data_IF_470275003802
#
_entry.id   IF_470275003802
#
_cell.length_a   1.000
_cell.length_b   1.000
_cell.length_c   1.000
_cell.angle_alpha   90.00
_cell.angle_beta   90.00
_cell.angle_gamma   90.00
#
_symmetry.space_group_name_H-M   'P 1'
#
loop_
_entity.id
_entity.type
_entity.pdbx_description
1 polymer ?
#
# COMPACT_ATOMS: atom_id res chain seq x y z
N UNK A 1 10.46 -4.96 5.94
CA UNK A 1 11.51 -5.41 6.46
C UNK A 1 12.96 -4.64 6.89
N UNK A 2 13.80 -4.79 7.46
CA UNK A 2 15.22 -4.05 7.93
C UNK A 2 16.48 -4.71 8.23
N UNK A 3 16.88 -4.50 7.17
CA UNK A 3 18.08 -5.03 6.80
C UNK A 3 19.42 -4.48 7.82
N UNK A 4 20.05 -5.65 8.57
CA UNK A 4 21.02 -5.15 9.95
C UNK A 4 22.45 -5.12 8.94
N UNK A 5 22.88 -4.16 8.52
CA UNK A 5 24.26 -3.76 8.36
C UNK A 5 25.51 -4.49 9.03
N UNK A 6 26.40 -5.47 9.18
CA UNK A 6 27.47 -6.13 9.91
C UNK A 6 28.63 -5.34 10.39
N UNK A 7 28.24 -5.43 11.70
CA UNK A 7 29.62 -4.69 12.54
C UNK A 7 31.16 -5.73 12.45
N UNK A 8 32.06 -4.86 12.88
CA UNK A 8 33.53 -5.18 11.78
C UNK A 8 34.09 -6.02 13.80
N UNK A 9 34.27 -6.71 13.51
CA UNK A 9 35.09 -7.29 14.79
C UNK A 9 36.37 -6.26 15.20
N UNK A 10 36.92 -6.16 16.22
CA UNK A 10 38.19 -5.76 16.79
C UNK A 10 38.84 -7.09 17.65
N UNK A 11 40.64 -6.83 16.73
CA UNK A 11 41.00 -7.93 17.58
C UNK A 11 41.66 -7.46 19.07
N UNK A 12 41.54 -8.51 19.59
CA UNK A 12 42.27 -8.39 21.00
C UNK A 12 43.29 -8.35 21.14
N UNK A 13 44.32 -8.22 22.24
CA UNK A 13 45.65 -7.99 22.68
C UNK A 13 46.15 -9.79 22.88
N UNK A 14 47.44 -9.90 22.75
CA UNK A 14 48.15 -10.88 23.46
C UNK A 14 48.44 -10.73 24.95
N UNK A 15 48.43 -11.73 25.91
CA UNK A 15 49.46 -11.59 27.04
C UNK A 15 50.58 -11.93 26.88
N UNK A 16 51.51 -11.53 27.95
CA UNK A 16 53.21 -11.85 27.95
C UNK A 16 53.21 -12.52 29.47
N UNK A 17 53.71 -13.97 29.09
CA UNK A 17 54.07 -14.53 30.44
C UNK A 17 55.36 -15.14 31.01
N UNK A 18 55.90 -14.66 31.82
CA UNK A 18 57.09 -14.84 32.63
C UNK A 18 57.37 -16.09 32.98
N UNK A 19 58.20 -16.78 32.48
CA UNK A 19 58.74 -18.14 33.18
C UNK A 19 58.97 -18.72 34.26
N UNK A 20 58.39 -19.34 35.47
CA UNK A 20 59.21 -19.42 36.51
C UNK A 20 60.41 -20.66 36.82
N UNK A 21 61.88 -20.15 37.65
CA UNK A 21 62.65 -21.15 37.06
C UNK A 21 62.43 -22.57 38.21
N UNK A 22 62.74 -23.38 37.93
CA UNK A 22 62.36 -25.07 38.50
C UNK A 22 62.95 -25.00 40.26
N UNK A 23 62.37 -26.07 41.28
CA UNK A 23 63.22 -26.20 41.89
C UNK A 23 64.69 -26.88 41.80
N UNK A 24 64.62 -27.66 40.74
CA UNK A 24 65.84 -28.27 40.50
C UNK A 24 67.34 -27.18 39.98
N UNK A 25 67.03 -26.34 39.35
CA UNK A 25 67.66 -25.26 39.07
C UNK A 25 68.26 -24.58 40.07
N UNK A 26 67.53 -23.87 41.28
CA UNK A 26 67.60 -23.56 42.86
C UNK A 26 68.75 -24.33 43.53
N UNK A 27 68.03 -25.57 43.57
CA UNK A 27 68.92 -26.76 44.68
C UNK A 27 70.46 -26.97 43.47
N UNK A 28 70.34 -26.53 42.61
CA UNK A 28 72.07 -26.52 41.64
C UNK A 28 72.73 -25.65 42.61
N UNK A 29 72.55 -24.44 42.43
CA UNK A 29 73.19 -23.46 43.16
C UNK A 29 73.62 -23.44 44.66
N UNK A 30 72.95 -23.86 45.84
CA UNK A 30 73.08 -24.06 47.03
C UNK A 30 74.19 -25.16 47.18
N UNK A 31 74.17 -26.56 46.20
CA UNK A 31 75.29 -27.05 46.56
C UNK A 31 76.88 -26.65 46.70
N UNK A 32 76.96 -25.41 45.09
CA UNK A 32 77.90 -24.67 45.29
C UNK A 32 78.41 -23.84 46.48
N UNK A 33 77.54 -23.62 47.42
CA UNK A 33 77.63 -22.88 48.39
C UNK A 33 78.10 -23.42 49.68
N UNK A 34 77.68 -24.89 49.76
CA UNK A 34 78.19 -25.68 50.80
C UNK A 34 79.51 -26.41 50.26
N UNK A 35 80.07 -26.26 49.65
CA UNK A 35 81.61 -26.69 49.25
C UNK A 35 82.43 -26.00 49.53
N UNK A 36 81.96 -24.38 49.89
CA UNK A 36 83.16 -23.71 50.55
C UNK A 36 83.56 -23.27 51.91
N UNK A 37 82.53 -24.29 52.77
CA UNK A 37 82.76 -24.05 53.97
C UNK A 37 83.23 -24.99 54.86
N UNK A 38 83.94 -25.95 53.85
CA UNK A 38 84.52 -26.72 54.45
C UNK A 38 86.31 -27.22 54.25
N UNK A 39 87.17 -25.90 53.80
CA UNK A 39 88.53 -25.45 54.23
C UNK A 39 88.77 -24.73 54.86
N UNK A 40 87.88 -24.44 56.14
CA UNK A 40 88.31 -23.73 57.53
C UNK A 40 88.55 -24.73 58.57
N UNK A 41 89.88 -25.55 59.10
CA UNK A 41 90.23 -26.31 60.24
C UNK A 41 91.31 -26.67 59.95
N UNK A 42 92.59 -26.31 60.40
CA UNK A 42 94.15 -26.73 61.13
C UNK A 42 95.31 -25.96 61.19
N UNK A 43 94.60 -25.10 62.24
CA UNK A 43 95.70 -24.22 62.50
C UNK A 43 96.48 -25.13 64.35
N UNK A 44 97.27 -24.80 64.69
CA UNK A 44 97.64 -25.27 65.54
C UNK A 44 98.02 -26.67 65.74
N UNK A 45 98.86 -27.50 66.77
CA UNK A 45 99.85 -26.39 67.60
C UNK A 45 101.16 -27.50 67.45
N UNK A 46 102.25 -27.01 67.18
CA UNK A 46 103.87 -27.10 68.09
C UNK A 46 104.72 -28.17 68.02
N UNK A 47 105.85 -27.94 67.83
CA UNK A 47 106.96 -28.70 68.20
C UNK A 47 107.17 -30.05 67.75
N UNK A 48 107.78 -30.47 66.83
CA UNK A 48 109.08 -31.16 67.04
C UNK A 48 110.10 -30.95 65.68
N UNK A 49 111.17 -31.64 66.36
CA UNK A 49 112.56 -31.84 65.07
C UNK A 49 112.62 -31.31 63.45
N UNK A 50 113.15 -29.85 63.93
CA UNK A 50 114.18 -29.41 63.23
C UNK A 50 115.39 -30.07 62.76
N UNK A 51 115.32 -31.30 62.41
CA UNK A 51 116.27 -31.86 61.64
C UNK A 51 116.02 -32.67 59.71
N UNK A 52 116.06 -31.37 59.32
CA UNK A 52 116.50 -31.74 57.61
C UNK A 52 116.60 -30.26 57.00
N UNK A 53 117.37 -29.34 57.25
CA UNK A 53 117.18 -28.13 56.16
C UNK A 53 118.47 -27.77 55.66
N UNK A 54 117.93 -28.89 54.61
CA UNK A 54 118.86 -28.95 53.59
C UNK A 54 118.38 -29.46 52.03
N UNK A 55 117.20 -28.85 51.88
CA UNK A 55 116.62 -29.18 50.75
C UNK A 55 115.79 -28.34 50.44
N UNK A 56 115.33 -27.11 51.05
CA UNK A 56 114.43 -26.75 51.12
C UNK A 56 114.50 -25.35 49.98
N UNK A 57 115.97 -25.09 49.58
CA UNK A 57 115.89 -24.32 48.19
C UNK A 57 116.09 -24.84 46.91
N UNK A 58 116.79 -26.23 46.57
CA UNK A 58 116.57 -26.55 45.87
C UNK A 58 114.69 -26.73 45.29
N UNK A 59 114.37 -27.35 46.37
CA UNK A 59 112.80 -27.40 45.76
C UNK A 59 112.30 -26.05 45.74
N UNK A 60 111.99 -25.16 45.89
CA UNK A 60 112.08 -23.80 45.63
C UNK A 60 112.22 -23.55 44.47
N UNK A 61 112.95 -23.86 44.04
CA UNK A 61 114.10 -23.46 42.51
C UNK A 61 113.43 -24.82 41.72
N UNK A 62 113.39 -26.04 42.14
CA UNK A 62 112.19 -26.90 41.04
C UNK A 62 111.08 -26.31 41.26
N UNK A 63 110.45 -26.01 41.94
CA UNK A 63 109.04 -24.91 41.99
C UNK A 63 109.06 -23.91 41.10
N UNK A 64 110.11 -22.62 40.94
CA UNK A 64 109.89 -21.92 40.19
C UNK A 64 110.41 -22.30 38.66
N UNK A 65 111.25 -23.55 38.46
CA UNK A 65 111.26 -23.57 36.84
C UNK A 65 109.86 -24.54 36.77
N UNK A 66 109.88 -25.78 37.36
CA UNK A 66 108.22 -25.68 37.15
C UNK A 66 106.64 -24.83 36.59
N UNK A 67 106.82 -23.48 37.83
CA UNK A 67 106.30 -22.54 37.30
C UNK A 67 106.18 -21.69 35.68
N UNK A 68 107.68 -21.65 35.90
CA UNK A 68 108.04 -21.21 34.24
C UNK A 68 108.18 -21.80 33.20
N UNK A 69 107.94 -23.08 33.20
CA UNK A 69 107.17 -23.89 32.34
C UNK A 69 106.09 -23.56 31.87
N UNK A 70 104.93 -23.73 33.30
CA UNK A 70 103.91 -24.17 33.33
C UNK A 70 103.29 -22.53 32.70
N UNK A 71 104.04 -21.57 32.89
CA UNK A 71 103.97 -20.11 32.33
C UNK A 71 104.11 -20.43 30.43
N UNK A 72 105.41 -20.62 30.29
CA UNK A 72 105.75 -20.84 28.96
C UNK A 72 104.26 -21.65 28.05
N UNK A 73 103.72 -23.04 28.41
CA UNK A 73 102.71 -23.53 28.24
C UNK A 73 101.44 -22.99 28.47
N UNK A 74 101.23 -22.09 29.19
CA UNK A 74 100.14 -21.38 29.33
C UNK A 74 100.24 -20.00 28.73
N UNK A 75 101.48 -19.91 28.22
CA UNK A 75 101.45 -19.13 26.94
C UNK A 75 101.49 -19.69 25.42
N UNK A 76 101.81 -20.83 25.26
CA UNK A 76 101.92 -21.87 23.99
C UNK A 76 100.49 -21.94 23.71
N UNK A 77 99.96 -22.47 24.90
CA UNK A 77 98.00 -22.41 24.92
C UNK A 77 97.53 -21.13 24.93
N UNK A 78 98.18 -19.78 25.14
CA UNK A 78 97.16 -18.60 24.82
C UNK A 78 97.29 -17.87 23.24
N UNK A 79 99.07 -18.65 22.54
CA UNK A 79 99.06 -18.14 21.13
C UNK A 79 98.37 -19.54 20.52
N UNK A 80 97.72 -20.29 20.94
CA UNK A 80 97.23 -21.29 19.94
C UNK A 80 95.58 -20.24 20.46
N UNK A 81 95.55 -19.71 20.03
CA UNK A 81 94.10 -19.04 18.87
C UNK A 81 94.53 -19.80 17.51
N UNK A 82 93.70 -20.72 17.02
CA UNK A 82 93.68 -21.21 16.15
C UNK A 82 93.28 -20.33 14.90
N UNK A 83 93.74 -20.42 13.92
CA UNK A 83 93.84 -19.43 12.66
C UNK A 83 92.23 -19.40 12.74
N UNK A 84 91.28 -18.16 12.65
CA UNK A 84 90.00 -18.04 12.23
C UNK A 84 89.96 -19.03 11.06
N UNK A 85 89.49 -20.12 11.20
CA UNK A 85 88.80 -20.88 9.99
C UNK A 85 88.01 -19.72 9.32
N UNK A 86 88.67 -19.58 7.68
CA UNK A 86 88.69 -18.20 7.16
C UNK A 86 87.19 -17.98 6.64
N UNK A 87 86.45 -16.66 7.63
CA UNK A 87 85.54 -16.50 8.16
C UNK A 87 84.44 -16.38 6.82
N UNK A 88 83.68 -17.48 6.26
CA UNK A 88 82.97 -17.24 5.37
C UNK A 88 81.72 -16.34 5.64
N UNK A 89 81.99 -14.49 5.68
CA UNK A 89 81.55 -13.55 5.67
C UNK A 89 80.44 -13.96 5.45
N UNK A 90 79.10 -14.13 6.27
CA UNK A 90 77.32 -14.06 5.63
C UNK A 90 77.22 -13.21 4.69
N UNK A 91 77.42 -13.72 3.23
CA UNK A 91 77.03 -12.40 2.09
C UNK A 91 75.98 -12.29 2.53
N UNK A 92 74.82 -12.66 2.84
CA UNK A 92 73.67 -12.31 3.13
C UNK A 92 73.39 -11.34 4.39
N UNK A 93 75.13 -10.55 5.08
CA UNK A 93 75.09 -9.50 5.65
C UNK A 93 75.69 -8.59 4.90
N UNK A 94 76.57 -8.84 3.88
CA UNK A 94 76.98 -7.82 3.19
C UNK A 94 76.04 -6.95 2.18
N UNK A 95 75.28 -8.24 1.39
CA UNK A 95 74.21 -7.79 0.20
C UNK A 95 72.89 -6.94 1.20
N UNK A 96 72.72 -7.36 2.13
CA UNK A 96 71.63 -7.00 2.95
C UNK A 96 72.24 -5.39 3.68
N UNK A 97 73.87 -4.96 3.62
CA UNK A 97 73.97 -3.67 3.93
C UNK A 97 73.83 -2.62 2.74
N UNK A 98 74.27 -3.36 1.47
CA UNK A 98 74.15 -3.16 0.21
C UNK A 98 72.82 -2.58 0.03
N UNK A 99 72.04 -3.59 0.11
CA UNK A 99 70.61 -2.95 0.21
C UNK A 99 70.08 -2.33 0.83
N UNK A 100 70.31 -2.15 2.13
CA UNK A 100 70.01 -0.82 2.88
C UNK A 100 70.56 0.25 2.45
N UNK A 101 72.03 0.39 2.07
CA UNK A 101 72.34 1.59 1.75
C UNK A 101 71.92 1.89 0.70
N UNK A 102 71.39 0.98 -0.42
CA UNK A 102 70.87 1.65 -1.84
C UNK A 102 69.72 2.17 -1.77
N UNK A 103 68.92 1.38 -0.22
CA UNK A 103 67.66 2.14 0.09
C UNK A 103 67.81 3.47 0.55
N UNK A 104 68.73 3.20 1.19
CA UNK A 104 69.00 5.27 1.96
C UNK A 104 69.41 6.32 0.84
N UNK A 105 69.94 5.57 -0.19
CA UNK A 105 70.58 6.63 -1.24
C UNK A 105 69.46 6.63 -2.24
N UNK A 106 68.56 5.88 -2.45
CA UNK A 106 67.02 6.51 -2.78
C UNK A 106 66.32 7.27 -2.15
N UNK A 107 65.90 7.20 -0.93
CA UNK A 107 65.28 7.86 0.05
C UNK A 107 65.96 9.29 0.14
N UNK A 108 67.06 9.12 -0.01
CA UNK A 108 68.03 11.05 0.17
C UNK A 108 68.08 11.45 -1.28
N UNK A 109 68.15 10.77 -2.45
CA UNK A 109 67.16 11.18 -3.56
C UNK A 109 66.02 11.66 -4.00
N UNK A 110 65.27 10.88 -3.54
CA UNK A 110 63.80 11.09 -3.64
C UNK A 110 63.66 12.57 -3.49
N UNK A 111 64.14 12.72 -2.02
CA UNK A 111 63.71 14.03 -0.84
C UNK A 111 64.46 14.91 -1.72
N UNK A 112 65.05 15.05 -2.76
CA UNK A 112 65.92 16.31 -3.54
C UNK A 112 64.38 16.99 -4.15
N UNK A 113 64.75 18.52 -4.00
CA UNK A 113 63.73 19.07 -4.80
C UNK A 113 63.02 18.69 -6.19
N UNK A 114 63.97 18.65 -6.92
CA UNK A 114 63.50 17.88 -8.44
C UNK A 114 63.08 16.81 -8.41
N UNK A 115 63.38 15.85 -7.35
CA UNK A 115 63.07 14.41 -7.58
C UNK A 115 61.35 14.75 -7.17
N UNK A 116 61.33 15.35 -5.75
CA UNK A 116 60.19 15.78 -5.18
C UNK A 116 59.05 16.62 -6.00
N UNK A 117 59.47 17.62 -7.08
CA UNK A 117 58.71 18.04 -8.17
C UNK A 117 58.02 16.78 -9.25
N UNK A 118 58.86 16.19 -9.84
CA UNK A 118 59.08 14.88 -10.65
C UNK A 118 57.54 14.54 -10.08
N UNK A 119 57.72 13.74 -8.67
CA UNK A 119 57.18 12.80 -8.32
C UNK A 119 55.40 13.52 -7.86
N UNK A 120 55.80 14.80 -7.61
CA UNK A 120 54.44 15.82 -7.65
C UNK A 120 53.68 15.82 -9.01
N UNK A 121 54.34 15.68 -10.17
CA UNK A 121 54.18 15.55 -11.30
C UNK A 121 53.48 13.98 -11.90
N UNK A 122 54.11 13.13 -11.35
CA UNK A 122 53.74 11.60 -11.41
C UNK A 122 52.48 11.32 -10.89
N UNK A 123 52.28 12.26 -9.86
CA UNK A 123 50.81 12.59 -8.67
C UNK A 123 49.95 12.98 -9.27
N UNK A 124 49.95 14.29 -10.48
CA UNK A 124 49.09 15.13 -11.01
C UNK A 124 48.68 14.09 -12.05
N UNK A 125 49.53 13.42 -12.90
CA UNK A 125 49.25 12.28 -14.11
C UNK A 125 48.23 11.45 -13.51
N UNK A 126 48.44 11.01 -12.69
CA UNK A 126 47.37 9.81 -12.06
C UNK A 126 46.18 9.95 -11.39
N UNK A 127 46.31 11.58 -10.91
CA UNK A 127 45.14 12.26 -10.33
C UNK A 127 44.27 12.30 -12.00
N UNK A 128 44.82 12.92 -13.06
CA UNK A 128 44.04 13.69 -14.06
C UNK A 128 43.49 11.86 -15.05
N UNK A 129 44.46 11.00 -14.70
CA UNK A 129 44.25 9.49 -15.17
C UNK A 129 42.49 9.22 -14.75
N UNK A 130 42.57 9.28 -13.37
CA UNK A 130 41.34 8.87 -12.45
C UNK A 130 40.16 9.56 -12.82
N UNK A 131 40.65 10.86 -13.09
CA UNK A 131 39.49 11.77 -13.21
C UNK A 131 38.83 11.37 -14.76
N UNK A 132 39.54 11.53 -15.92
CA UNK A 132 39.08 10.89 -16.86
C UNK A 132 38.22 9.51 -16.79
N UNK A 133 38.74 8.94 -16.05
CA UNK A 133 37.92 7.47 -15.97
C UNK A 133 36.69 7.52 -14.91
N UNK A 134 36.76 8.58 -14.08
CA UNK A 134 35.50 8.91 -13.36
C UNK A 134 34.41 9.63 -14.40
N UNK A 135 34.86 10.83 -15.32
CA UNK A 135 34.07 11.33 -16.39
C UNK A 135 33.50 10.45 -16.93
N UNK A 136 34.00 9.22 -17.66
CA UNK A 136 33.91 8.32 -18.55
C UNK A 136 32.82 7.66 -17.55
N UNK A 137 33.19 7.15 -16.47
CA UNK A 137 32.12 6.37 -15.81
C UNK A 137 30.88 7.26 -15.73
N UNK A 138 30.47 8.35 -14.99
CA UNK A 138 29.40 9.16 -15.05
C UNK A 138 28.88 9.45 -16.23
N UNK A 139 29.84 9.62 -17.47
CA UNK A 139 29.20 9.16 -18.80
C UNK A 139 27.85 7.79 -19.16
N UNK A 140 28.80 6.74 -18.31
CA UNK A 140 27.78 5.59 -19.07
C UNK A 140 27.40 5.60 -18.05
N UNK A 141 26.75 6.27 -16.55
CA UNK A 141 25.58 5.94 -15.53
C UNK A 141 25.07 6.87 -15.90
N UNK A 142 24.69 8.40 -16.92
CA UNK A 142 23.57 8.85 -16.84
C UNK A 142 22.90 8.70 -18.09
N UNK A 143 23.95 7.70 -18.91
CA UNK A 143 23.39 6.92 -20.29
C UNK A 143 22.32 5.59 -19.97
N UNK A 144 22.54 5.10 -18.58
CA UNK A 144 22.08 4.14 -17.79
C UNK A 144 20.66 4.57 -17.02
N UNK A 145 20.71 5.68 -16.64
CA UNK A 145 19.82 5.92 -15.90
C UNK A 145 18.89 6.58 -16.92
N UNK A 146 19.63 7.31 -17.96
CA UNK A 146 18.24 8.12 -19.07
C UNK A 146 17.66 6.46 -20.23
N UNK A 147 18.40 5.47 -20.09
CA UNK A 147 17.66 4.10 -20.94
C UNK A 147 16.35 3.73 -19.78
N UNK A 148 16.72 3.64 -18.17
CA UNK A 148 15.77 3.36 -17.51
C UNK A 148 14.32 4.57 -17.47
N UNK A 149 14.83 5.59 -17.48
CA UNK A 149 13.63 6.49 -17.30
C UNK A 149 12.87 6.45 -18.50
N UNK A 150 13.49 6.02 -20.10
CA UNK A 150 12.72 5.53 -20.84
C UNK A 150 11.65 4.44 -20.96
N UNK A 151 12.25 3.36 -20.38
CA UNK A 151 11.57 2.08 -20.42
C UNK A 151 10.73 2.27 -18.85
N UNK A 152 10.50 3.54 -17.89
CA UNK A 152 9.33 3.62 -17.13
C UNK A 152 8.66 4.64 -18.28
N UNK A 153 8.75 5.49 -18.67
CA UNK A 153 7.87 5.93 -19.56
C UNK A 153 7.05 5.54 -20.68
N UNK A 154 7.43 4.59 -21.15
CA UNK A 154 6.82 3.40 -22.04
C UNK A 154 5.49 2.78 -20.90
N UNK A 155 5.68 2.21 -20.11
CA UNK A 155 5.18 1.12 -19.19
C UNK A 155 4.21 1.95 -18.61
N UNK A 156 4.26 3.99 -18.53
CA UNK A 156 3.35 4.42 -17.98
C UNK A 156 2.67 5.11 -19.06
N UNK A 157 3.28 5.04 -20.44
CA UNK A 157 2.13 5.20 -21.93
C UNK A 157 1.30 4.10 -21.56
N UNK A 158 1.89 2.73 -21.74
CA UNK A 158 1.19 1.61 -21.65
C UNK A 158 0.11 1.38 -20.76
N UNK A 159 -0.07 1.93 -20.00
CA UNK A 159 -1.05 1.81 -17.87
C UNK A 159 -1.98 2.69 -18.73
N UNK A 160 -1.65 4.25 -19.29
CA UNK A 160 -2.56 4.83 -19.38
C UNK A 160 -3.41 4.66 -21.40
N UNK A 161 -2.73 3.77 -21.98
CA UNK A 161 -3.68 2.90 -22.94
C UNK A 161 -5.20 2.24 -22.44
N UNK A 162 -4.01 1.16 -21.72
CA UNK A 162 -4.88 0.14 -21.32
C UNK A 162 -6.11 1.12 -19.81
N UNK A 163 -5.86 1.93 -19.11
CA UNK A 163 -6.75 2.61 -18.58
C UNK A 163 -7.97 3.38 -19.56
N UNK A 164 -7.51 3.88 -21.00
CA UNK A 164 -8.10 4.44 -21.79
C UNK A 164 -9.14 2.97 -22.28
N UNK A 165 -8.38 2.13 -22.77
CA UNK A 165 -9.33 1.05 -23.23
C UNK A 165 -10.26 0.27 -21.90
N UNK A 166 -10.25 0.31 -20.79
CA UNK A 166 -10.93 -0.04 -19.81
C UNK A 166 -11.70 0.76 -20.11
N UNK A 167 -11.76 2.65 -19.90
CA UNK A 167 -12.99 3.24 -19.71
C UNK A 167 -14.01 3.24 -21.16
N UNK A 168 -13.22 2.69 -22.47
CA UNK A 168 -14.61 2.80 -23.39
C UNK A 168 -15.25 2.02 -23.13
N UNK A 169 -14.32 0.33 -22.88
CA UNK A 169 -15.03 -0.88 -22.47
C UNK A 169 -16.04 -0.72 -21.41
N UNK A 170 -16.13 0.51 -20.29
CA UNK A 170 -16.97 0.33 -19.44
C UNK A 170 -18.50 0.95 -20.18
N UNK A 171 -18.09 1.82 -20.89
CA UNK A 171 -19.25 2.89 -21.76
C UNK A 171 -19.73 2.31 -22.61
N UNK A 172 -18.85 1.37 -23.14
CA UNK A 172 -20.03 0.46 -23.96
C UNK A 172 -21.12 -0.85 -23.92
N UNK A 173 -20.28 -1.08 -22.36
CA UNK A 173 -21.02 -2.04 -21.48
C UNK A 173 -22.15 -1.28 -20.95
N UNK A 174 -22.21 -0.04 -20.90
CA UNK A 174 -23.35 0.94 -19.76
C UNK A 174 -24.45 0.81 -21.12
N UNK A 175 -23.88 1.58 -21.86
CA UNK A 175 -24.66 1.61 -23.45
C UNK A 175 -25.52 0.67 -24.13
N UNK A 176 -24.97 -0.11 -23.92
CA UNK A 176 -25.29 -1.92 -23.88
C UNK A 176 -26.47 -2.10 -23.09
N UNK A 177 -26.52 -1.74 -21.63
CA UNK A 177 -27.36 -2.07 -20.48
C UNK A 177 -28.36 -0.87 -21.00
N UNK A 178 -27.97 0.37 -21.15
CA UNK A 178 -29.44 1.31 -21.68
C UNK A 178 -30.33 1.02 -22.83
N UNK A 179 -29.68 0.61 -23.91
CA UNK A 179 -30.07 0.18 -25.14
C UNK A 179 -31.40 -1.22 -24.94
N UNK A 180 -30.65 -2.07 -23.91
CA UNK A 180 -31.54 -3.45 -23.63
C UNK A 180 -32.73 -2.91 -22.72
N UNK A 181 -32.60 -2.12 -21.34
CA UNK A 181 -33.73 -1.55 -20.54
C UNK A 181 -34.73 -0.61 -21.81
N UNK A 182 -34.13 0.09 -22.76
CA UNK A 182 -34.99 1.49 -23.82
C UNK A 182 -35.95 -0.21 -24.48
N UNK A 183 -35.36 -1.00 -24.87
CA UNK A 183 -35.84 -2.40 -25.59
C UNK A 183 -37.03 -3.03 -24.77
N UNK A 184 -36.77 -3.38 -23.94
CA UNK A 184 -37.73 -3.86 -22.44
C UNK A 184 -39.10 -2.73 -22.51
N UNK A 185 -38.63 -1.67 -21.93
CA UNK A 185 -39.70 -0.60 -22.22
C UNK A 185 -40.57 -0.33 -23.29
N UNK A 186 -39.67 -0.37 -24.58
CA UNK A 186 -40.67 -0.49 -25.54
C UNK A 186 -41.37 -1.63 -25.90
N UNK A 187 -41.03 -3.17 -25.50
CA UNK A 187 -41.67 -4.39 -25.90
C UNK A 187 -42.72 -3.62 -24.87
N UNK A 188 -42.97 -3.48 -23.26
CA UNK A 188 -44.28 -3.28 -22.51
C UNK A 188 -45.06 -2.35 -23.05
N UNK A 189 -44.51 -0.88 -23.87
CA UNK A 189 -45.46 0.17 -23.93
C UNK A 189 -46.43 -0.95 -25.02
N UNK A 190 -45.73 -1.63 -26.19
CA UNK A 190 -46.64 -2.58 -27.04
C UNK A 190 -47.72 -3.52 -26.28
N UNK A 191 -47.14 -4.10 -25.06
CA UNK A 191 -48.17 -4.91 -24.44
C UNK A 191 -49.28 -4.25 -24.00
N UNK A 192 -48.93 -3.05 -23.55
CA UNK A 192 -50.24 -1.94 -23.04
C UNK A 192 -51.09 -1.48 -23.58
N UNK A 193 -50.53 -1.23 -25.16
CA UNK A 193 -51.23 -0.71 -26.22
C UNK A 193 -51.77 -2.09 -27.01
N UNK A 194 -51.71 -3.38 -26.67
CA UNK A 194 -52.61 -4.38 -27.38
C UNK A 194 -53.67 -4.94 -26.23
N UNK A 195 -53.39 -4.22 -24.61
CA UNK A 195 -54.31 -4.56 -23.79
C UNK A 195 -55.19 -3.87 -23.85
N UNK A 196 -55.09 -2.80 -24.15
CA UNK A 196 -56.10 -1.63 -24.51
C UNK A 196 -57.00 -1.90 -25.64
N UNK A 197 -56.35 -2.16 -26.94
CA UNK A 197 -57.39 -2.48 -28.17
C UNK A 197 -57.88 -4.01 -27.52
N UNK A 198 -57.56 -4.86 -26.93
CA UNK A 198 -58.30 -5.77 -26.62
C UNK A 198 -59.46 -5.35 -25.80
N UNK A 199 -59.08 -4.55 -24.56
CA UNK A 199 -60.59 -4.28 -23.87
C UNK A 199 -61.16 -3.24 -24.66
N UNK A 200 -60.81 -2.63 -25.67
CA UNK A 200 -61.65 -1.82 -26.72
C UNK A 200 -62.46 -2.70 -27.32
N UNK A 201 -62.22 -3.26 -27.48
CA UNK A 201 -63.05 -4.60 -28.75
C UNK A 201 -64.32 -5.27 -27.74
N UNK A 202 -63.82 -5.52 -26.46
CA UNK A 202 -64.29 -6.20 -25.69
C UNK A 202 -65.64 -5.36 -25.14
N UNK A 203 -65.28 -3.97 -24.63
CA UNK A 203 -66.20 -3.24 -24.22
C UNK A 203 -67.38 -2.92 -25.72
N UNK A 204 -66.75 -2.84 -26.91
CA UNK A 204 -67.85 -2.92 -28.56
C UNK A 204 -68.84 -4.26 -28.21
N UNK A 205 -68.29 -5.37 -28.22
CA UNK A 205 -69.15 -6.36 -27.53
C UNK A 205 -70.25 -6.20 -26.82
N UNK A 206 -69.60 -6.00 -25.72
CA UNK A 206 -70.74 -5.55 -24.23
C UNK A 206 -71.91 -4.81 -25.11
N UNK A 207 -71.91 -3.05 -25.40
CA UNK A 207 -72.44 -2.99 -26.28
C UNK A 207 -73.26 -3.59 -27.50
N UNK A 208 -72.57 -4.01 -28.12
CA UNK A 208 -73.35 -4.85 -29.28
C UNK A 208 -74.50 -5.59 -28.71
N UNK A 209 -73.87 -6.66 -27.61
CA UNK A 209 -75.12 -7.29 -27.14
C UNK A 209 -75.92 -6.98 -26.51
N UNK A 210 -75.71 -5.63 -25.47
CA UNK A 210 -76.65 -4.65 -24.75
C UNK A 210 -77.65 -4.21 -26.23
N UNK A 211 -77.06 -3.83 -27.14
CA UNK A 211 -78.13 -3.49 -28.52
C UNK A 211 -79.01 -4.65 -28.49
N UNK A 212 -78.33 -5.96 -28.95
CA UNK A 212 -79.64 -6.89 -29.02
C UNK A 212 -80.73 -7.07 -28.18
N UNK A 213 -80.22 -7.00 -26.76
CA UNK A 213 -81.05 -7.21 -25.59
C UNK A 213 -82.05 -6.62 -25.62
N UNK A 214 -81.50 -5.12 -25.96
CA UNK A 214 -82.69 -3.96 -25.88
C UNK A 214 -83.77 -4.32 -27.12
N UNK A 215 -83.46 -4.98 -28.72
CA UNK A 215 -84.16 -5.11 -29.33
C UNK A 215 -85.33 -6.38 -29.15
N UNK A 216 -84.52 -7.21 -28.77
CA UNK A 216 -85.10 -8.73 -28.21
C UNK A 216 -86.54 -8.21 -27.06
N UNK A 217 -85.99 -7.49 -26.06
CA UNK A 217 -87.16 -6.92 -24.94
C UNK A 217 -88.35 -5.85 -25.72
N UNK A 218 -87.81 -5.05 -27.28
CA UNK A 218 -88.83 -4.55 -27.77
C UNK A 218 -89.64 -5.16 -28.72
N UNK A 219 -89.05 -6.35 -28.69
CA UNK A 219 -89.90 -7.26 -29.97
C UNK A 219 -90.59 -8.17 -28.91
N UNK A 220 -90.37 -8.27 -27.46
CA UNK A 220 -91.14 -8.97 -26.88
C UNK A 220 -92.60 -8.16 -26.32
N UNK A 221 -92.27 -7.01 -26.12
CA UNK A 221 -93.03 -5.99 -25.76
C UNK A 221 -94.19 -5.64 -27.28
N UNK A 222 -93.95 -5.44 -28.50
CA UNK A 222 -94.64 -5.27 -29.20
C UNK A 222 -95.55 -6.47 -29.55
N UNK A 223 -94.99 -7.49 -29.05
CA UNK A 223 -95.93 -8.73 -29.40
C UNK A 223 -96.58 -9.26 -28.19
N UNK A 224 -96.48 -8.70 -27.09
CA UNK A 224 -97.30 -8.65 -26.14
C UNK A 224 -98.33 -7.66 -25.85
N UNK A 225 -98.31 -6.91 -26.60
CA UNK A 225 -99.21 -5.47 -27.09
C UNK A 225 -99.99 -6.10 -28.22
N UNK A 226 -99.62 -6.70 -29.01
CA UNK A 226 -100.63 -7.03 -30.30
C UNK A 226 -101.42 -8.26 -29.63
N UNK A 227 -100.64 -9.41 -29.08
CA UNK A 227 -101.17 -10.09 -27.87
C UNK A 227 -102.32 -9.85 -27.29
N UNK A 228 -102.44 -8.33 -26.50
CA UNK A 228 -103.59 -7.52 -26.02
C UNK A 228 -104.55 -7.42 -26.33
N UNK A 229 -104.09 -6.12 -27.41
CA UNK A 229 -104.82 -6.15 -28.12
C UNK A 229 -105.82 -6.62 -29.38
N UNK A 230 -105.20 -8.12 -29.77
CA UNK A 230 -105.94 -9.00 -30.00
C UNK A 230 -106.90 -9.22 -29.13
N UNK A 231 -106.97 -9.98 -27.75
CA UNK A 231 -107.73 -9.99 -26.85
C UNK A 231 -108.57 -8.76 -26.27
N UNK A 232 -108.48 -8.17 -26.65
CA UNK A 232 -109.18 -7.13 -26.48
C UNK A 232 -110.11 -6.81 -27.03
N UNK A 233 -109.94 -6.48 -28.75
CA UNK A 233 -110.67 -7.13 -29.61
C UNK A 233 -111.88 -8.56 -29.58
N UNK A 234 -111.48 -9.38 -29.21
CA UNK A 234 -111.84 -10.60 -29.06
C UNK A 234 -113.13 -10.25 -27.73
N UNK A 235 -112.83 -9.43 -26.67
CA UNK A 235 -113.10 -9.62 -25.17
C UNK A 235 -114.70 -8.31 -26.03
N UNK A 236 -114.29 -7.51 -26.68
CA UNK A 236 -115.26 -6.94 -27.27
C UNK A 236 -116.25 -7.36 -28.50
N UNK A 237 -116.21 -8.55 -29.04
CA UNK A 237 -116.92 -8.89 -29.67
C UNK A 237 -117.92 -10.26 -29.07
N UNK A 238 -116.76 -11.12 -27.79
CA UNK A 238 -117.69 -11.65 -26.90
C UNK A 238 -118.65 -11.00 -26.13
N UNK A 239 -118.65 -9.69 -25.98
CA UNK A 239 -119.47 -8.92 -24.93
C UNK A 239 -120.66 -8.51 -25.99
N UNK A 240 -120.20 -8.04 -27.43
CA UNK A 240 -121.42 -7.50 -28.54
C UNK A 240 -122.21 -8.73 -28.90
N UNK A 241 -121.84 -10.43 -28.91
CA UNK A 241 -122.42 -11.29 -29.57
C UNK A 241 -123.26 -11.50 -27.52
N UNK A 242 -122.94 -11.48 -26.40
CA UNK A 242 -123.09 -11.66 -25.18
C UNK A 242 -124.80 -10.63 -25.35
N UNK A 243 -124.29 -8.92 -25.22
CA UNK A 243 -125.13 -8.36 -25.41
C UNK A 243 -126.41 -8.25 -26.72
N UNK A 244 -126.30 -8.72 -27.82
CA UNK A 244 -126.88 -9.04 -28.59
C UNK A 244 -127.85 -10.40 -27.91
N UNK A 245 -127.69 -11.69 -27.59
CA UNK A 245 -127.95 -12.66 -26.57
C UNK A 245 -128.71 -11.94 -25.62
N UNK A 246 -128.62 -10.92 -24.67
CA UNK A 246 -128.94 -10.67 -24.05
C UNK A 246 -130.49 -9.87 -24.57
N UNK A 247 -130.17 -9.36 -25.24
CA UNK A 247 -131.43 -8.73 -25.94
C UNK A 247 -132.63 -9.73 -26.73
N UNK A 248 -131.99 -10.26 -27.20
CA UNK A 248 -132.72 -11.26 -28.07
C UNK A 248 -133.39 -12.28 -26.83
N UNK A 249 -132.75 -12.64 -26.02
CA UNK A 249 -133.68 -13.17 -24.22
C UNK A 249 -134.66 -12.55 -23.71
N UNK A 250 -134.16 -10.96 -23.79
CA UNK A 250 -135.25 -10.27 -23.55
C UNK A 250 -136.54 -9.80 -24.04
N UNK A 251 -136.11 -9.85 -25.65
CA UNK A 251 -137.13 -9.90 -26.52
C UNK A 251 -138.22 -11.01 -26.53
N UNK A 252 -137.57 -12.62 -26.45
CA UNK A 252 -138.33 -13.38 -26.04
C UNK A 252 -138.51 -13.29 -25.12
N UNK A 253 -138.43 -12.79 -23.74
CA UNK A 253 -139.15 -12.62 -22.64
C UNK A 253 -140.31 -11.77 -22.58
N UNK A 254 -140.35 -10.56 -23.14
CA UNK A 254 -141.06 -9.82 -23.51
C UNK A 254 -142.41 -10.46 -24.30
N UNK A 255 -142.02 -11.04 -25.26
CA UNK A 255 -142.79 -12.09 -26.13
C UNK A 255 -143.50 -13.07 -25.51
N UNK A 256 -143.19 -13.65 -24.42
CA UNK A 256 -144.04 -14.35 -22.59
C UNK A 256 -144.37 -13.57 -21.97
N UNK A 257 -143.72 -12.38 -22.07
CA UNK A 257 -144.60 -11.22 -20.99
C UNK A 257 -145.96 -10.87 -21.11
N UNK A 258 -146.13 -10.52 -22.90
CA UNK A 258 -147.06 -10.95 -23.65
C UNK A 258 -148.32 -11.48 -23.94
N UNK A 259 -147.67 -12.95 -24.22
CA UNK A 259 -148.44 -14.11 -23.66
C UNK A 259 -148.77 -15.03 -22.61
N UNK A 260 -148.01 -14.27 -21.42
CA UNK A 260 -148.24 -14.34 -20.15
C UNK A 260 -149.12 -13.17 -19.46
N UNK A 261 -149.70 -12.41 -20.33
CA UNK A 261 -150.31 -10.88 -19.86
C UNK A 261 -151.32 -11.61 -20.62
N UNK A 262 -151.50 -11.87 -21.92
CA UNK A 262 -153.06 -12.55 -22.47
C UNK A 262 -153.59 -13.88 -21.24
N UNK A 263 -152.70 -14.79 -21.12
CA UNK A 263 -152.95 -15.58 -20.03
C UNK A 263 -153.62 -15.34 -18.44
N UNK A 264 -152.75 -14.02 -18.38
CA UNK A 264 -153.00 -13.47 -17.14
C UNK A 264 -153.97 -12.61 -16.96
N UNK A 265 -154.62 -12.07 -18.53
CA UNK A 265 -155.94 -11.95 -18.22
C UNK A 265 -157.20 -12.30 -18.09
N UNK A 266 -156.94 -13.76 -18.85
CA UNK A 266 -157.63 -14.84 -18.58
C UNK A 266 -157.73 -15.11 -17.25
N UNK A 267 -156.42 -15.12 -16.55
CA UNK A 267 -155.98 -15.39 -14.80
C UNK A 267 -156.94 -14.25 -14.48
N UNK A 268 -156.90 -12.80 -14.53
CA UNK A 268 -157.42 -11.88 -14.21
C UNK A 268 -158.84 -11.81 -13.96
N UNK A 269 -159.98 -12.63 -14.92
CA UNK A 269 -161.06 -13.05 -14.94
C UNK A 269 -160.78 -13.55 -13.62
N UNK A 270 -160.55 -15.08 -13.65
CA UNK A 270 -160.42 -15.86 -12.53
C UNK A 270 -160.21 -15.47 -11.68
N UNK A 271 -159.13 -14.32 -11.64
CA UNK A 271 -158.61 -14.16 -10.57
C UNK A 271 -160.01 -13.25 -9.56
N UNK A 272 -160.15 -12.04 -10.76
CA UNK A 272 -161.39 -11.04 -9.66
C UNK A 272 -162.38 -12.41 -9.54
N UNK A 273 -162.40 -13.39 -9.41
CA UNK A 273 -163.26 -14.65 -8.87
C UNK A 273 -162.60 -15.15 -7.47
N UNK A 274 -161.50 -15.04 -7.73
CA UNK A 274 -160.41 -15.59 -6.38
C UNK A 274 -160.10 -14.19 -5.49
N UNK A 275 -160.19 -13.26 -5.64
CA UNK A 275 -159.72 -12.30 -4.53
C UNK A 275 -160.66 -11.44 -4.30
N UNK A 276 -161.96 -11.95 -4.71
CA UNK A 276 -162.93 -12.08 -3.60
C UNK A 276 -163.34 -12.71 -2.72
N UNK A 277 -162.57 -13.84 -2.93
CA UNK A 277 -162.36 -14.91 -1.74
C UNK A 277 -160.84 -15.25 -1.07
N UNK A 278 -159.68 -14.15 -1.08
CA UNK A 278 -158.69 -14.11 -0.96
C UNK A 278 -158.41 -12.89 -0.34
N UNK A 279 -159.00 -11.76 -0.15
CA UNK A 279 -158.73 -10.61 0.31
C UNK A 279 -158.72 -10.49 1.94
N UNK A 280 -158.58 -11.78 2.51
CA UNK A 280 -158.83 -11.67 4.40
C UNK A 280 -157.62 -12.02 5.04
N UNK A 281 -156.65 -12.41 4.17
CA UNK A 281 -154.91 -12.03 5.06
C UNK A 281 -154.19 -11.65 4.32
N UNK A 282 -153.02 -10.75 5.18
CA UNK A 282 -151.79 -9.84 4.47
C UNK A 282 -151.06 -10.67 5.09
N UNK A 283 -149.63 -10.12 4.17
CA UNK A 283 -148.36 -9.93 3.86
C UNK A 283 -147.28 -9.63 4.51
N UNK A 284 -145.92 -9.79 4.64
CA UNK A 284 -144.83 -8.97 5.03
C UNK A 284 -143.64 -10.15 5.53
N UNK A 285 -142.31 -9.11 5.62
CA UNK A 285 -140.98 -9.60 5.39
C UNK A 285 -140.18 -9.59 6.30
N UNK A 286 -138.48 -9.72 5.69
CA UNK A 286 -137.05 -9.20 5.84
C UNK A 286 -136.75 -9.55 6.66
N UNK A 287 -135.30 -9.40 7.37
CA UNK A 287 -134.03 -8.33 6.29
C UNK A 287 -132.53 -9.33 6.48
N UNK A 288 -131.65 -8.50 5.84
CA UNK A 288 -130.24 -8.23 5.68
C UNK A 288 -129.69 -8.14 7.21
N UNK A 289 -128.03 -8.79 7.46
CA UNK A 289 -126.96 -9.16 7.13
C UNK A 289 -125.90 -7.34 7.60
N UNK A 290 -125.05 -7.80 8.60
CA UNK A 290 -123.56 -6.98 7.90
C UNK A 290 -122.36 -8.18 8.64
N UNK A 291 -120.83 -7.93 8.90
CA UNK A 291 -120.20 -7.28 8.90
C UNK A 291 -118.64 -7.70 8.02
N UNK A 292 -117.92 -7.35 7.93
CA UNK A 292 -116.72 -7.80 7.36
C UNK A 292 -115.62 -5.93 7.26
N UNK A 293 -115.16 -6.34 8.61
CA UNK A 293 -113.91 -5.01 9.11
C UNK A 293 -112.61 -5.52 9.56
N UNK A 294 -112.67 -7.01 9.89
CA UNK A 294 -111.37 -7.56 11.01
C UNK A 294 -110.08 -7.57 10.38
N UNK A 295 -109.92 -7.96 8.99
CA UNK A 295 -108.57 -8.39 8.32
C UNK A 295 -107.93 -7.48 8.15
N UNK A 296 -107.64 -6.16 7.97
CA UNK A 296 -106.70 -5.46 7.56
C UNK A 296 -105.40 -4.72 8.57
N UNK A 297 -105.84 -5.59 10.12
CA UNK A 297 -104.85 -5.11 11.12
C UNK A 297 -104.05 -5.53 10.88
N UNK A 298 -103.90 -7.26 10.77
CA UNK A 298 -102.63 -8.04 10.55
C UNK A 298 -101.56 -7.75 9.86
N UNK A 299 -101.62 -7.16 8.54
CA UNK A 299 -100.58 -7.07 8.03
C UNK A 299 -99.64 -5.77 8.06
N UNK A 300 -99.32 -4.81 8.87
CA UNK A 300 -98.89 -3.66 9.68
C UNK A 300 -97.63 -3.81 10.61
N UNK A 301 -97.71 -5.17 10.97
CA UNK A 301 -96.41 -5.93 11.92
C UNK A 301 -95.27 -6.12 11.05
N UNK A 302 -95.08 -6.95 10.58
CA UNK A 302 -94.19 -7.72 9.78
C UNK A 302 -92.97 -6.64 9.44
N UNK A 303 -93.40 -5.73 9.00
CA UNK A 303 -92.49 -4.82 8.03
C UNK A 303 -90.93 -3.89 9.43
N UNK A 304 -91.44 -4.34 10.50
CA UNK A 304 -90.43 -3.53 11.49
C UNK A 304 -89.29 -4.01 12.16
N UNK A 305 -89.25 -5.43 11.24
CA UNK A 305 -87.63 -6.08 11.75
C UNK A 305 -86.73 -5.96 11.09
N UNK A 306 -87.13 -5.68 9.66
CA UNK A 306 -85.84 -6.08 8.78
C UNK A 306 -84.69 -4.74 8.62
N UNK A 307 -85.06 -3.44 9.76
CA UNK A 307 -83.96 -2.88 9.34
C UNK A 307 -83.21 -2.59 10.23
N UNK A 308 -82.52 -4.29 10.75
CA UNK A 308 -81.74 -4.04 12.03
C UNK A 308 -80.70 -4.47 11.93
N UNK A 309 -79.78 -5.00 10.68
CA UNK A 309 -78.46 -5.26 10.07
C UNK A 309 -77.82 -4.49 9.53
N UNK A 310 -78.07 -3.41 9.24
CA UNK A 310 -76.86 -2.24 8.75
C UNK A 310 -75.67 -1.91 9.32
N UNK A 311 -76.31 -1.32 11.00
CA UNK A 311 -75.51 -0.72 11.88
C UNK A 311 -74.54 -1.37 12.53
N UNK A 312 -74.50 -3.07 12.16
CA UNK A 312 -73.30 -3.70 12.44
C UNK A 312 -72.33 -3.73 11.90
N UNK A 313 -72.51 -3.89 10.43
CA UNK A 313 -71.05 -3.51 9.64
C UNK A 313 -70.10 -2.61 9.21
N UNK A 314 -71.31 -1.53 9.94
CA UNK A 314 -70.11 -0.37 9.76
C UNK A 314 -69.40 0.06 11.11
N UNK A 315 -69.71 -0.38 12.65
CA UNK A 315 -69.27 -0.36 13.36
C UNK A 315 -67.63 -1.34 13.05
N UNK A 316 -67.42 -2.40 12.43
CA UNK A 316 -66.79 -3.55 12.49
C UNK A 316 -65.52 -2.53 11.41
N UNK A 317 -65.87 -1.69 9.92
CA UNK A 317 -65.26 -1.19 9.09
C UNK A 317 -64.94 -0.44 9.77
N UNK A 318 -65.05 0.50 10.73
CA UNK A 318 -64.41 1.92 11.37
C UNK A 318 -62.69 1.35 12.51
N UNK A 319 -63.18 0.02 13.29
CA UNK A 319 -62.44 -0.61 13.92
C UNK A 319 -61.40 -0.87 12.90
N UNK A 320 -61.72 -2.01 11.56
CA UNK A 320 -60.54 -2.03 10.78
C UNK A 320 -59.91 -0.79 10.52
N UNK A 321 -60.69 0.36 9.88
CA UNK A 321 -59.87 1.19 9.64
C UNK A 321 -58.80 2.33 10.46
N UNK A 322 -59.13 1.94 11.45
CA UNK A 322 -58.60 2.20 13.06
C UNK A 322 -56.98 1.59 13.37
N UNK A 323 -57.32 0.65 13.15
CA UNK A 323 -56.19 -0.25 13.47
C UNK A 323 -54.99 -0.40 11.88
N UNK A 324 -55.89 0.03 10.90
CA UNK A 324 -54.60 0.32 9.97
C UNK A 324 -54.10 1.80 9.67
N UNK A 325 -54.91 2.84 10.29
CA UNK A 325 -54.23 3.86 10.95
C UNK A 325 -52.70 3.87 12.13
N UNK A 326 -53.12 3.00 12.91
CA UNK A 326 -52.19 2.77 13.99
C UNK A 326 -50.86 2.44 13.31
N UNK A 327 -51.34 1.17 12.87
CA UNK A 327 -50.08 0.59 11.60
C UNK A 327 -48.86 1.16 11.31
N UNK A 328 -49.62 2.06 10.25
CA UNK A 328 -49.13 3.41 9.29
C UNK A 328 -48.08 3.61 10.39
N UNK A 329 -48.85 4.51 11.11
CA UNK A 329 -48.39 5.35 12.46
C UNK A 329 -46.93 5.02 13.02
N UNK A 330 -47.40 3.72 13.39
CA UNK A 330 -45.56 2.73 14.03
C UNK A 330 -44.78 2.52 12.92
N UNK A 331 -45.48 2.12 11.54
CA UNK A 331 -44.30 1.61 10.40
C UNK A 331 -43.93 3.00 10.41
N UNK A 332 -44.18 4.53 9.94
CA UNK A 332 -43.48 5.88 10.18
C UNK A 332 -42.37 6.01 11.05
N UNK A 333 -43.06 6.01 12.20
CA UNK A 333 -41.72 5.92 13.67
C UNK A 333 -40.71 5.38 13.31
N UNK A 334 -40.96 4.06 13.22
CA UNK A 334 -39.73 2.98 12.82
C UNK A 334 -39.05 2.89 12.24
N UNK A 335 -39.51 3.98 10.87
CA UNK A 335 -38.52 4.31 9.99
C UNK A 335 -37.57 5.94 10.03
N UNK A 336 -38.20 6.43 10.87
CA UNK A 336 -37.92 7.88 11.31
C UNK A 336 -36.55 7.52 12.29
N UNK A 337 -36.66 6.30 13.42
CA UNK A 337 -35.91 6.18 14.42
C UNK A 337 -34.88 5.51 13.64
N UNK A 338 -34.75 4.83 12.99
CA UNK A 338 -33.71 3.65 12.60
C UNK A 338 -33.30 4.95 11.44
N UNK A 339 -33.98 6.15 10.65
CA UNK A 339 -32.48 7.02 9.87
C UNK A 339 -32.37 7.95 10.78
N UNK A 340 -32.49 8.24 12.27
CA UNK A 340 -31.57 8.90 13.16
C UNK A 340 -30.99 8.72 13.79
N UNK A 341 -30.85 6.83 14.22
CA UNK A 341 -29.82 5.92 14.20
C UNK A 341 -28.72 6.30 13.29
N UNK A 342 -29.16 5.97 11.73
CA UNK A 342 -28.14 6.33 11.19
C UNK A 342 -27.54 7.54 10.63
N UNK A 343 -28.01 8.53 11.00
CA UNK A 343 -27.21 9.86 11.29
C UNK A 343 -26.40 9.93 12.34
N UNK A 344 -26.65 9.77 13.85
CA UNK A 344 -25.94 9.84 14.82
C UNK A 344 -24.72 9.24 14.90
N UNK A 345 -24.82 7.50 14.23
CA UNK A 345 -23.73 6.87 13.99
C UNK A 345 -22.75 7.60 12.73
N UNK A 346 -23.26 8.31 11.77
CA UNK A 346 -22.41 8.53 10.87
C UNK A 346 -21.64 9.76 10.93
N UNK A 347 -22.26 11.16 12.46
CA UNK A 347 -22.07 11.87 12.82
C UNK A 347 -20.83 11.34 13.94
N UNK A 348 -20.85 10.12 14.55
CA UNK A 348 -20.47 9.91 15.61
C UNK A 348 -18.84 9.58 14.80
N UNK A 349 -18.98 8.75 14.02
CA UNK A 349 -17.98 7.96 12.90
C UNK A 349 -16.80 9.26 12.15
N UNK A 350 -17.72 10.34 11.31
CA UNK A 350 -17.38 11.76 11.18
C UNK A 350 -16.50 12.36 12.17
N UNK A 351 -16.64 12.10 13.22
CA UNK A 351 -16.19 13.11 14.40
C UNK A 351 -14.96 12.44 14.51
N UNK A 352 -14.78 11.17 14.81
CA UNK A 352 -13.71 10.06 15.55
C UNK A 352 -12.58 10.03 14.42
N UNK A 353 -13.11 10.07 13.26
CA UNK A 353 -12.11 10.05 11.84
C UNK A 353 -11.73 11.00 11.55
N UNK A 354 -12.30 12.62 12.05
CA UNK A 354 -11.46 13.59 11.89
C UNK A 354 -10.81 14.01 13.34
N UNK A 355 -10.63 13.76 14.07
CA UNK A 355 -10.20 13.61 15.77
C UNK A 355 -8.88 12.39 15.09
N UNK A 356 -8.78 11.47 14.49
CA UNK A 356 -7.88 10.88 14.60
C UNK A 356 -6.49 11.12 13.39
N UNK A 357 -7.28 11.37 12.23
CA UNK A 357 -6.68 12.44 11.54
C UNK A 357 -5.55 13.63 11.70
N UNK A 358 -6.32 14.22 12.77
CA UNK A 358 -5.66 15.70 13.86
C UNK A 358 -4.31 14.95 14.34
N UNK A 359 -4.44 14.10 15.17
CA UNK A 359 -3.73 13.19 16.05
C UNK A 359 -2.35 12.88 15.46
N UNK A 360 -2.88 12.43 14.14
CA UNK A 360 -1.82 12.10 12.98
C UNK A 360 -1.12 12.84 12.55
N UNK A 361 -1.56 13.82 12.18
CA UNK A 361 -0.84 14.91 11.89
C UNK A 361 -0.11 15.27 12.90
N UNK A 362 -0.55 16.10 13.65
CA UNK A 362 0.14 16.57 15.02
C UNK A 362 1.72 15.34 15.10
N UNK A 363 1.37 14.29 15.38
CA UNK A 363 2.26 12.98 15.37
C UNK A 363 3.15 13.10 15.02
N UNK A 364 3.19 13.28 12.96
CA UNK A 364 4.08 13.63 12.15
C UNK A 364 4.73 14.80 12.23
N UNK A 365 3.68 16.34 12.69
CA UNK A 365 4.74 17.24 12.18
C UNK A 365 5.90 16.87 13.51
N UNK A 366 5.35 16.93 14.86
CA UNK A 366 6.50 16.60 15.73
C UNK A 366 7.67 15.47 15.34
N UNK A 367 7.27 14.36 14.68
CA UNK A 367 8.78 13.37 14.36
C UNK A 367 9.10 14.37 13.10
N UNK A 368 8.92 15.16 11.97
CA UNK A 368 9.35 15.97 11.22
C UNK A 368 10.13 16.81 11.56
N UNK A 369 10.05 17.90 12.86
CA UNK A 369 10.75 19.03 13.60
C UNK A 369 12.03 18.25 14.34
N UNK A 370 11.68 16.74 15.20
CA UNK A 370 12.73 16.20 15.80
C UNK A 370 13.65 15.55 14.61
N UNK A 371 13.61 15.24 13.64
CA UNK A 371 14.18 14.60 12.25
C UNK A 371 15.00 15.98 12.10
N UNK A 372 13.79 17.29 11.90
CA UNK A 372 14.84 18.32 11.33
C UNK A 372 16.21 18.78 12.08
N UNK A 373 15.80 18.89 13.60
CA UNK A 373 16.53 19.29 15.11
C UNK A 373 18.03 18.13 14.64
N UNK A 374 17.54 16.69 14.49
CA UNK A 374 18.75 16.03 14.44
C UNK A 374 19.97 16.05 13.20
N UNK A 375 19.32 16.31 11.73
CA UNK A 375 20.18 16.31 10.68
C UNK A 375 20.69 17.81 11.50
N UNK A 376 20.20 19.16 12.07
CA UNK A 376 20.75 20.72 11.95
C UNK A 376 22.14 20.22 13.12
N UNK A 377 22.01 18.81 13.89
CA UNK A 377 22.78 18.71 15.24
C UNK A 377 24.13 18.34 14.55
N UNK A 378 23.86 17.11 13.91
CA UNK A 378 24.82 16.22 12.85
C UNK A 378 25.45 17.07 11.88
N UNK A 379 24.90 18.00 11.04
CA UNK A 379 25.47 18.99 9.81
C UNK A 379 26.56 20.17 10.95
N UNK A 380 26.32 20.04 12.08
CA UNK A 380 27.14 20.72 13.40
C UNK A 380 28.11 20.36 13.70
N UNK A 381 28.15 19.11 13.88
CA UNK A 381 29.30 18.68 14.19
C UNK A 381 30.19 17.83 13.32
N UNK A 382 29.26 17.63 12.24
CA UNK A 382 30.66 17.04 10.89
C UNK A 382 31.34 18.58 10.36
N UNK A 383 30.47 19.55 10.44
CA UNK A 383 31.17 21.06 10.09
C UNK A 383 32.64 21.38 10.88
N UNK A 384 31.93 21.06 12.67
CA UNK A 384 33.11 21.63 13.41
C UNK A 384 34.27 20.56 13.38
N UNK A 385 34.18 19.19 13.02
CA UNK A 385 34.59 18.09 12.66
C UNK A 385 36.13 18.23 11.66
N UNK A 386 35.13 19.15 10.36
CA UNK A 386 36.23 19.01 9.50
C UNK A 386 36.99 20.66 9.16
N UNK A 387 35.83 21.82 10.43
CA UNK A 387 37.11 22.66 10.44
C UNK A 387 38.33 21.98 11.55
N UNK A 388 38.18 21.05 12.54
CA UNK A 388 39.66 20.90 13.71
C UNK A 388 40.51 20.07 12.28
N UNK A 389 40.18 19.42 11.51
CA UNK A 389 40.84 18.65 10.15
C UNK A 389 41.74 19.73 9.59
N UNK A 390 41.59 20.72 9.25
CA UNK A 390 41.71 21.91 8.55
C UNK A 390 42.73 22.36 9.22
N UNK A 391 42.42 22.77 10.55
CA UNK A 391 43.20 23.73 11.55
C UNK A 391 44.31 22.38 12.15
N UNK A 392 44.21 21.13 12.05
CA UNK A 392 45.90 19.88 12.21
C UNK A 392 46.66 20.39 10.82
N UNK A 393 45.94 20.13 9.82
CA UNK A 393 47.11 19.99 8.08
C UNK A 393 47.47 21.55 8.27
N UNK A 394 47.03 22.36 8.91
CA UNK A 394 48.10 23.60 9.08
C UNK A 394 49.12 24.02 9.47
N UNK A 395 49.04 23.18 10.93
CA UNK A 395 50.26 23.20 12.07
C UNK A 395 51.26 22.00 11.48
N UNK A 396 50.68 20.62 11.13
CA UNK A 396 51.65 20.12 9.99
C UNK A 396 52.89 20.57 9.11
N UNK A 397 52.49 21.09 8.36
CA UNK A 397 52.95 22.41 7.45
C UNK A 397 53.67 23.66 7.85
N UNK A 398 53.18 23.89 8.96
CA UNK A 398 54.01 24.84 9.63
C UNK A 398 55.13 24.28 10.36
N UNK A 399 55.61 23.04 11.14
CA UNK A 399 56.49 22.47 11.04
C UNK A 399 57.01 21.72 10.27
N UNK A 400 56.60 21.48 9.07
CA UNK A 400 57.67 20.68 8.42
C UNK A 400 58.57 21.99 7.40
N UNK A 401 58.12 22.95 7.26
CA UNK A 401 58.72 24.17 6.83
C UNK A 401 59.99 24.70 7.36
N UNK A 402 59.71 24.46 9.08
CA UNK A 402 60.89 24.98 10.43
C UNK A 402 61.94 23.93 10.37
N UNK A 403 61.95 22.51 9.75
CA UNK A 403 62.80 21.27 9.68
C UNK A 403 63.19 21.30 8.51
N UNK A 404 63.53 21.82 7.82
CA UNK A 404 63.47 22.08 5.97
C UNK A 404 64.68 23.28 6.02
N UNK A 405 64.22 24.30 6.62
CA UNK A 405 65.68 25.25 6.62
C UNK A 405 66.43 25.20 7.54
N UNK A 406 66.85 24.23 8.47
CA UNK A 406 68.15 23.49 9.37
C UNK A 406 68.92 22.70 8.56
N UNK A 407 68.41 21.90 7.77
CA UNK A 407 68.77 20.53 6.74
C UNK A 407 69.74 21.77 5.70
N UNK A 408 69.52 22.81 5.19
CA UNK A 408 70.57 23.63 3.76
C UNK A 408 71.60 24.11 3.88
N UNK A 409 72.13 24.10 5.50
CA UNK A 409 73.05 24.70 5.86
C UNK A 409 74.40 24.09 5.77
N UNK A 410 74.71 23.12 5.12
CA UNK A 410 75.43 21.74 5.71
C UNK A 410 76.50 21.16 4.38
N UNK A 411 75.95 21.39 2.85
CA UNK A 411 75.95 20.45 1.71
C UNK A 411 76.73 21.18 0.81
N UNK A 412 77.40 20.80 -0.22
CA UNK A 412 78.10 21.83 -0.85
C UNK A 412 78.54 20.12 -2.20
N UNK A 413 77.61 20.18 -3.13
CA UNK A 413 77.38 18.90 -4.28
C UNK A 413 79.35 19.09 -5.35
N UNK A 414 79.47 17.84 -5.33
CA UNK A 414 80.14 17.89 -6.68
C UNK A 414 78.96 17.36 -7.91
N UNK A 415 78.33 18.44 -8.44
CA UNK A 415 77.39 19.08 -9.67
C UNK A 415 77.61 17.95 -10.81
N UNK A 416 78.67 17.75 -11.26
CA UNK A 416 78.61 17.03 -12.63
C UNK A 416 77.99 15.64 -12.90
N UNK A 417 78.64 14.83 -11.70
CA UNK A 417 78.02 13.05 -11.58
C UNK A 417 76.77 13.66 -10.68
N UNK A 418 75.93 14.16 -10.39
CA UNK A 418 74.71 14.46 -10.11
C UNK A 418 73.51 14.77 -10.57
N UNK A 419 74.52 15.86 -11.93
CA UNK A 419 73.20 16.37 -13.55
C UNK A 419 73.12 15.19 -14.05
N UNK A 420 74.07 14.09 -14.46
CA UNK A 420 73.74 12.62 -15.01
C UNK A 420 72.76 12.27 -14.75
N UNK A 421 72.39 12.08 -13.35
CA UNK A 421 71.44 11.34 -12.42
C UNK A 421 70.19 11.70 -12.85
N UNK A 422 70.21 13.18 -12.20
CA UNK A 422 68.87 14.25 -12.75
C UNK A 422 68.27 13.41 -14.17
N UNK A 423 69.30 13.49 -14.95
CA UNK A 423 68.89 13.31 -16.63
C UNK A 423 68.01 12.24 -16.55
N UNK A 424 68.52 11.10 -16.61
CA UNK A 424 68.63 9.74 -16.04
C UNK A 424 66.94 9.22 -15.28
N UNK A 425 67.01 9.99 -14.26
CA UNK A 425 66.05 10.01 -13.23
C UNK A 425 64.48 11.03 -14.10
N UNK A 426 64.90 11.79 -15.12
CA UNK A 426 63.49 12.33 -15.59
C UNK A 426 63.14 11.44 -16.78
N UNK A 427 64.28 11.08 -17.50
CA UNK A 427 63.57 9.98 -18.67
C UNK A 427 63.11 8.84 -18.19
N UNK A 428 63.73 8.14 -17.13
CA UNK A 428 62.51 7.13 -16.48
C UNK A 428 61.80 7.16 -16.13
N UNK A 429 61.22 8.63 -15.14
CA UNK A 429 59.96 9.11 -14.76
C UNK A 429 58.99 9.43 -16.30
N UNK A 430 59.55 9.95 -17.13
CA UNK A 430 58.48 10.09 -18.23
C UNK A 430 58.10 8.80 -18.63
N UNK A 431 59.49 7.63 -19.39
CA UNK A 431 58.91 6.47 -19.98
C UNK A 431 58.15 5.88 -19.23
N UNK A 432 57.88 5.45 -17.61
CA UNK A 432 57.18 5.33 -16.87
C UNK A 432 55.42 5.57 -16.82
N UNK A 433 55.37 6.93 -16.90
CA UNK A 433 54.05 7.91 -17.24
C UNK A 433 53.69 7.37 -18.70
N UNK A 434 54.22 7.41 -19.70
CA UNK A 434 53.94 6.18 -21.33
C UNK A 434 53.47 5.05 -21.21
N UNK A 435 54.09 4.02 -20.58
CA UNK A 435 54.45 2.55 -20.56
C UNK A 435 52.69 2.61 -19.79
N UNK A 436 52.50 3.34 -18.90
CA UNK A 436 51.29 3.59 -17.99
C UNK A 436 50.00 4.12 -18.88
N UNK A 437 50.33 4.78 -19.80
CA UNK A 437 49.37 5.52 -20.89
C UNK A 437 48.84 6.61 -19.80
N UNK A 438 49.42 7.46 -19.08
CA UNK A 438 49.12 8.53 -18.86
C UNK A 438 49.24 9.71 -19.05
N UNK A 439 48.54 10.70 -18.63
CA UNK A 439 48.79 12.03 -19.41
C UNK A 439 50.23 12.97 -19.08
N UNK A 440 50.74 12.97 -20.38
CA UNK A 440 52.32 13.38 -20.38
C UNK A 440 52.44 14.74 -19.86
N UNK A 441 51.69 15.72 -19.45
CA UNK A 441 51.77 16.70 -19.62
C UNK A 441 52.26 17.64 -18.56
N UNK A 442 52.12 17.40 -17.21
CA UNK A 442 51.69 17.72 -15.87
C UNK A 442 53.42 17.12 -15.81
N UNK A 443 54.33 16.31 -16.54
CA UNK A 443 55.78 15.78 -15.82
C UNK A 443 56.53 16.09 -17.27
N UNK A 444 55.96 16.32 -18.38
CA UNK A 444 56.95 17.30 -19.58
C UNK A 444 57.01 18.24 -18.93
N UNK A 445 55.98 19.11 -18.48
CA UNK A 445 56.09 20.56 -17.76
C UNK A 445 57.67 20.71 -16.81
N UNK A 446 57.29 19.57 -15.54
CA UNK A 446 58.25 19.33 -14.71
C UNK A 446 59.67 19.12 -14.91
N UNK A 447 59.76 18.22 -15.94
CA UNK A 447 61.38 17.76 -16.66
C UNK A 447 61.74 18.66 -17.64
N UNK A 448 60.92 19.68 -17.90
CA UNK A 448 61.65 20.85 -18.77
C UNK A 448 62.33 21.87 -17.66
N UNK A 449 61.22 22.54 -16.77
CA UNK A 449 61.89 23.27 -15.85
C UNK A 449 63.19 22.50 -15.35
N UNK A 450 63.33 21.56 -14.51
CA UNK A 450 64.48 20.79 -14.06
C UNK A 450 65.49 21.16 -15.24
N UNK A 451 65.48 20.21 -15.80
CA UNK A 451 66.65 20.44 -17.47
C UNK A 451 67.15 21.49 -17.52
N UNK A 452 66.12 22.22 -17.52
CA UNK A 452 66.52 24.09 -17.62
C UNK A 452 67.52 24.53 -16.44
N UNK A 453 66.73 24.67 -14.86
CA UNK A 453 67.64 24.77 -14.00
C UNK A 453 68.94 23.92 -13.48
N UNK A 454 69.75 23.00 -13.91
CA UNK A 454 70.23 22.12 -13.83
C UNK A 454 71.43 22.05 -15.15
N UNK A 455 71.15 22.81 -16.17
CA UNK A 455 71.54 23.26 -17.47
C UNK A 455 71.78 21.89 -18.07
N UNK A 456 70.85 20.77 -18.14
CA UNK A 456 70.96 19.79 -19.06
C UNK A 456 70.06 20.29 -20.24
N UNK A 457 69.73 20.67 -20.67
CA UNK A 457 69.39 21.52 -21.83
C UNK A 457 70.02 22.78 -22.31
N UNK A 458 70.52 22.66 -23.24
CA UNK A 458 71.27 23.95 -24.12
C UNK A 458 70.01 24.57 -25.01
N UNK A 459 70.00 25.83 -24.97
CA UNK A 459 69.15 26.83 -25.75
C UNK A 459 68.82 26.83 -27.41
N UNK A 460 68.01 25.24 -27.64
CA UNK A 460 67.79 25.27 -29.05
C UNK A 460 66.28 26.06 -28.84
N UNK A 461 66.46 26.98 -29.64
CA UNK A 461 65.51 27.99 -29.75
C UNK A 461 64.07 26.87 -30.24
N UNK A 462 62.64 26.74 -29.13
CA UNK A 462 61.38 26.25 -29.35
C UNK A 462 60.53 27.33 -29.97
N UNK A 463 60.22 27.57 -30.96
CA UNK A 463 59.37 28.58 -31.05
C UNK A 463 57.96 27.62 -30.53
N UNK A 464 57.36 28.74 -29.84
CA UNK A 464 56.09 28.01 -29.40
C UNK A 464 55.01 28.62 -30.44
N UNK A 465 54.73 27.32 -30.99
CA UNK A 465 53.43 27.30 -31.67
C UNK A 465 52.55 27.75 -30.99
N UNK A 466 51.68 28.99 -31.22
CA UNK A 466 50.53 29.13 -30.57
C UNK A 466 49.52 28.82 -31.07
N UNK A 467 48.82 27.74 -30.27
CA UNK A 467 47.55 27.06 -30.76
C UNK A 467 46.45 27.76 -30.05
N UNK A 468 46.20 28.07 -30.91
CA UNK A 468 44.72 28.89 -31.14
C UNK A 468 43.61 27.85 -30.44
N UNK A 469 43.36 27.89 -29.06
CA UNK A 469 42.01 27.32 -28.64
C UNK A 469 41.55 28.68 -28.73
N UNK A 470 40.64 28.74 -29.14
CA UNK A 470 39.59 30.06 -28.66
C UNK A 470 38.91 29.84 -27.35
N UNK A 471 38.90 30.66 -26.56
CA UNK A 471 38.20 30.68 -25.27
C UNK A 471 36.99 31.18 -25.17
N UNK A 472 36.13 30.25 -25.83
CA UNK A 472 34.72 30.81 -25.73
C UNK A 472 34.17 31.11 -24.48
N UNK A 473 33.10 32.67 -25.12
CA UNK A 473 32.08 33.13 -23.84
C UNK A 473 31.10 32.09 -23.17
#
# INVERSE_FOLDING_TARGET
MCDRLPQRKVPKPRLITYKILTQEEWNRINRHLLTLDKLKKCDGTSSCLERRVTSTLDRLNKRSEMSKQMLREKRKNKTCIPEPEPVRRPLKSETKKEEIINMAKTILFENKDYARRLLRGLGLSTVLHERERQVNFNRALKNRLMMKEMETNTKLREDVLRYQEEELMRKTKQKERTDSFRKELDKQLCEKMEARRRNEIEKQREKDDLIKMNEEIKAIIERERLANEKRREKLKKDIEDYTKGELEIRENLKKKEIEQEEVNKIYQVVASELDRKRRDLETAPFKKTRVADEEIFKEKCELLQIHGDGDKKLKEFMKLREARKLQVLKDTLLSQQSAEEEMETRELDNSLERRKSFLQRCRKDEADRLRAQREREERRRMMKNLMMFYVHQWKEKEEGQKKEKEMDKYYVPDFTKENELIDKYCDHILDLVKNNKRPLYPIEAAVKEIKKEFGLVGEKNMNFLKSNVPIGR
#
